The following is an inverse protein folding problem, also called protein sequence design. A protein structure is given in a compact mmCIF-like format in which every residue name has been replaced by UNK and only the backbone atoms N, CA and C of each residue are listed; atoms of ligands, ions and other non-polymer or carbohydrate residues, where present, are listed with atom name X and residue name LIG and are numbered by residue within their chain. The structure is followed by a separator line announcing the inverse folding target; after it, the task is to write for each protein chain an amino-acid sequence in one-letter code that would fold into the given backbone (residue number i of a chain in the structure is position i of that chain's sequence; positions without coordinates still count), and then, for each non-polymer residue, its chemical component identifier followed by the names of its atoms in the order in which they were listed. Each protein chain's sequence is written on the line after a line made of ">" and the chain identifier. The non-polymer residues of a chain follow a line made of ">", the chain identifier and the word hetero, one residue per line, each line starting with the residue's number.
data_IF_685450111632
#
_entry.id   IF_685450111632
#
_cell.length_a   1.000
_cell.length_b   1.000
_cell.length_c   1.000
_cell.angle_alpha   90.00
_cell.angle_beta   90.00
_cell.angle_gamma   90.00
#
_symmetry.space_group_name_H-M   'P 1'
#
loop_
_entity.id
_entity.type
_entity.pdbx_description
1 polymer ?
#
# COMPACT_ATOMS: atom_id res chain seq x y z
N UNK A 1 -16.85 -13.47 -15.02
CA UNK A 1 -17.04 -12.66 -14.98
C UNK A 1 -16.58 -11.23 -13.97
N UNK A 2 -16.78 -11.65 -12.39
CA UNK A 2 -16.49 -10.96 -11.68
C UNK A 2 -14.89 -10.48 -11.82
N UNK A 3 -14.09 -11.29 -11.72
CA UNK A 3 -12.65 -11.09 -12.08
C UNK A 3 -11.98 -10.26 -13.22
N UNK A 4 -12.65 -9.75 -13.88
CA UNK A 4 -12.57 -8.62 -14.76
C UNK A 4 -13.43 -7.43 -14.63
N UNK A 5 -14.16 -7.46 -13.47
CA UNK A 5 -14.77 -6.18 -13.14
C UNK A 5 -13.58 -6.03 -11.75
N UNK A 6 -13.48 -6.65 -11.23
CA UNK A 6 -12.18 -6.46 -9.85
C UNK A 6 -11.21 -5.65 -10.62
N UNK A 7 -10.11 -6.21 -11.60
CA UNK A 7 -9.51 -5.62 -12.20
C UNK A 7 -9.58 -4.36 -12.83
N UNK A 8 -10.92 -3.87 -13.34
CA UNK A 8 -11.02 -2.61 -14.31
C UNK A 8 -10.97 -1.58 -13.20
N UNK A 9 -11.83 -2.54 -11.95
CA UNK A 9 -11.89 -1.22 -10.44
C UNK A 9 -10.72 -1.08 -10.17
N UNK A 10 -9.68 -2.07 -9.57
CA UNK A 10 -8.28 -1.89 -9.57
C UNK A 10 -7.37 -0.60 -9.75
N UNK A 11 -7.53 -1.03 -11.56
CA UNK A 11 -6.68 0.28 -12.24
C UNK A 11 -7.89 1.13 -12.40
N UNK A 12 -8.86 1.73 -11.84
CA UNK A 12 -9.74 2.68 -12.17
C UNK A 12 -9.01 3.51 -11.20
N UNK A 13 -9.25 2.84 -9.84
CA UNK A 13 -8.61 3.34 -8.74
C UNK A 13 -7.17 3.93 -8.64
N UNK A 14 -6.32 3.27 -8.95
CA UNK A 14 -4.95 3.56 -9.45
C UNK A 14 -4.55 4.67 -10.23
N UNK A 15 -5.55 4.79 -11.42
CA UNK A 15 -5.57 5.99 -12.28
C UNK A 15 -6.33 7.25 -11.40
N UNK A 16 -7.34 6.82 -10.39
CA UNK A 16 -7.60 8.10 -9.98
C UNK A 16 -6.91 8.50 -8.92
N UNK A 17 -6.18 7.98 -8.21
CA UNK A 17 -4.97 8.37 -7.39
C UNK A 17 -4.28 9.00 -7.96
N UNK A 18 -3.57 8.61 -9.20
CA UNK A 18 -2.40 9.51 -9.81
C UNK A 18 -2.75 10.65 -10.42
N UNK A 19 -4.13 11.08 -11.35
CA UNK A 19 -4.95 11.74 -11.32
C UNK A 19 -5.02 12.67 -10.55
N UNK A 20 -5.33 12.21 -9.05
CA UNK A 20 -5.03 13.50 -7.85
C UNK A 20 -4.15 13.87 -7.19
N UNK A 21 -2.84 13.13 -7.30
CA UNK A 21 -1.70 13.44 -7.29
C UNK A 21 -1.09 14.13 -8.03
N UNK A 22 -1.58 14.24 -9.48
CA UNK A 22 -1.29 14.95 -10.54
C UNK A 22 -1.96 16.42 -10.29
N UNK A 23 -3.16 16.67 -9.56
CA UNK A 23 -3.53 17.71 -9.81
C UNK A 23 -3.04 18.41 -8.38
N UNK A 24 -2.87 18.03 -7.23
CA UNK A 24 -2.24 17.89 -6.22
C UNK A 24 -0.80 18.59 -6.46
N UNK A 25 -0.08 18.05 -7.56
CA UNK A 25 1.42 18.46 -7.31
C UNK A 25 1.27 20.07 -8.52
N UNK A 26 0.61 19.98 -9.23
CA UNK A 26 -0.03 21.30 -10.01
C UNK A 26 -0.60 22.38 -9.53
N UNK A 27 -1.15 22.48 -8.34
CA UNK A 27 -1.49 23.52 -7.59
C UNK A 27 -0.68 23.65 -6.69
N UNK A 28 0.42 22.96 -6.03
CA UNK A 28 1.24 23.51 -4.66
C UNK A 28 1.86 24.29 -4.78
N UNK A 29 2.28 24.56 -6.14
CA UNK A 29 2.76 26.08 -6.19
C UNK A 29 4.26 26.12 -5.70
N UNK A 30 4.34 25.56 -4.40
CA UNK A 30 5.96 25.25 -3.80
C UNK A 30 5.71 23.67 -3.15
N UNK A 31 6.21 22.89 -3.66
CA UNK A 31 6.49 21.58 -2.86
C UNK A 31 7.23 21.37 -1.30
N UNK A 32 6.90 21.31 -0.21
CA UNK A 32 7.86 21.60 0.80
C UNK A 32 8.44 20.29 0.98
N UNK A 33 9.88 19.57 1.70
CA UNK A 33 10.16 18.56 1.30
C UNK A 33 9.19 17.23 1.83
N UNK A 34 8.44 17.63 3.31
CA UNK A 34 7.85 16.81 3.59
C UNK A 34 6.73 16.88 2.81
N UNK A 35 6.09 17.15 1.95
CA UNK A 35 4.81 17.08 0.74
C UNK A 35 5.65 15.73 0.45
N UNK A 36 7.02 16.42 -0.28
CA UNK A 36 7.69 15.02 -1.20
C UNK A 36 7.80 13.58 -0.63
N UNK A 37 7.94 13.55 0.64
CA UNK A 37 7.88 12.00 1.11
C UNK A 37 6.32 11.88 0.90
N UNK A 38 5.28 12.66 1.33
CA UNK A 38 3.77 11.90 0.68
C UNK A 38 4.02 11.51 -0.12
N UNK A 39 4.06 12.58 -1.35
CA UNK A 39 3.84 12.14 -2.74
C UNK A 39 4.58 10.48 -3.28
N UNK A 40 5.97 10.50 -2.94
CA UNK A 40 6.85 9.85 -2.97
C UNK A 40 6.50 8.46 -2.40
N UNK A 41 5.60 8.38 -0.80
CA UNK A 41 4.91 6.65 -0.81
C UNK A 41 3.84 6.64 -1.73
N UNK A 42 2.69 7.43 -1.76
CA UNK A 42 1.45 7.53 -2.61
C UNK A 42 2.22 6.56 -3.93
N UNK A 43 3.26 7.06 -4.29
CA UNK A 43 3.83 6.58 -5.94
C UNK A 43 4.23 5.27 -5.68
N UNK A 44 4.85 4.93 -4.49
CA UNK A 44 5.31 3.54 -4.21
C UNK A 44 3.82 2.43 -4.36
N UNK A 45 2.91 3.02 -3.17
CA UNK A 45 1.62 2.10 -3.29
C UNK A 45 0.87 2.21 -4.76
N UNK A 46 0.99 2.93 -5.17
CA UNK A 46 0.48 2.75 -6.88
C UNK A 46 0.99 2.17 -7.50
N UNK A 47 2.10 1.71 -7.52
CA UNK A 47 3.60 0.48 -8.09
C UNK A 47 3.37 -0.48 -7.71
N UNK A 48 2.98 -0.77 -6.61
CA UNK A 48 2.88 -1.98 -6.16
C UNK A 48 1.30 -2.12 -6.17
N UNK A 49 0.02 -1.72 -6.18
CA UNK A 49 -0.83 -2.53 -6.50
C UNK A 49 -1.12 -2.73 -8.07
N UNK A 50 -0.72 -2.00 -9.06
CA UNK A 50 -0.09 -1.89 -10.14
C UNK A 50 0.31 -3.33 -10.42
N UNK A 51 1.37 -3.47 -9.74
CA UNK A 51 2.63 -4.47 -9.84
C UNK A 51 2.12 -6.04 -9.74
N UNK A 52 0.53 -5.79 -8.84
CA UNK A 52 -0.26 -6.99 -8.03
C UNK A 52 -1.51 -7.38 -9.21
N UNK A 53 -1.62 -6.09 -9.92
CA UNK A 53 -2.74 -6.21 -10.78
C UNK A 53 -2.49 -6.74 -12.46
N UNK A 54 -0.78 -6.51 -12.43
CA UNK A 54 -0.10 -6.51 -13.35
C UNK A 54 0.20 -8.34 -13.42
N UNK A 55 0.79 -8.89 -12.12
CA UNK A 55 0.50 -10.69 -12.08
C UNK A 55 -0.60 -11.30 -11.85
N UNK A 56 -1.64 -10.76 -11.44
CA UNK A 56 -3.01 -11.03 -11.36
C UNK A 56 -3.54 -11.47 -12.93
N UNK A 57 -3.19 -10.25 -14.06
CA UNK A 57 -3.72 -10.40 -15.50
C UNK A 57 -2.79 -11.30 -16.43
N UNK A 58 -1.59 -11.08 -15.91
CA UNK A 58 -0.87 -12.54 -16.51
C UNK A 58 -1.13 -13.78 -16.30
N UNK A 59 -1.47 -14.13 -14.67
CA UNK A 59 -1.52 -15.15 -14.56
C UNK A 59 -2.93 -15.87 -14.86
N UNK A 60 -3.43 -15.00 -15.35
CA UNK A 60 -5.41 -15.69 -15.71
C UNK A 60 -5.16 -15.89 -17.30
N UNK A 61 -3.99 -15.01 -18.11
CA UNK A 61 -3.87 -15.09 -19.52
C UNK A 61 -2.90 -16.33 -19.67
N UNK A 62 -2.33 -16.95 -18.91
CA UNK A 62 -1.92 -18.40 -18.95
C UNK A 62 -2.75 -19.81 -18.69
N UNK A 63 -3.91 -19.15 -18.17
CA UNK A 63 -5.24 -20.15 -17.60
C UNK A 63 -4.70 -20.74 -16.37
N UNK A 64 -4.14 -20.18 -15.09
CA UNK A 64 -3.48 -20.66 -14.26
C UNK A 64 -5.13 -20.30 -13.39
N UNK A 65 -5.40 -20.87 -12.17
CA UNK A 65 -6.60 -20.48 -11.67
C UNK A 65 -6.36 -19.14 -11.29
N UNK A 66 -7.36 -18.18 -10.90
CA UNK A 66 -7.36 -17.07 -10.60
C UNK A 66 -6.99 -16.86 -8.86
N UNK A 67 -7.31 -17.82 -8.57
CA UNK A 67 -7.61 -17.95 -7.27
C UNK A 67 -7.26 -19.65 -6.41
N UNK A 68 -5.85 -19.03 -6.79
CA UNK A 68 -4.94 -20.95 -5.95
C UNK A 68 -4.86 -20.44 -4.13
N UNK A 69 -5.70 -21.51 -3.84
CA UNK A 69 -5.87 -21.30 -2.64
C UNK A 69 -4.95 -20.63 -1.73
N UNK A 70 -3.47 -21.43 -2.12
CA UNK A 70 -1.95 -20.50 -1.88
C UNK A 70 -2.21 -19.10 -1.35
N UNK A 71 -2.49 -18.66 -2.78
CA UNK A 71 -2.70 -17.21 -2.94
C UNK A 71 -3.36 -16.67 -2.19
N UNK A 72 -4.75 -16.96 -1.98
CA UNK A 72 -5.57 -16.61 -1.14
C UNK A 72 -5.46 -16.56 0.12
N UNK A 73 -4.63 -17.77 0.62
CA UNK A 73 -4.09 -17.91 2.36
C UNK A 73 -2.88 -16.96 2.48
N UNK A 74 -1.75 -16.61 1.23
CA UNK A 74 -0.39 -16.09 1.67
C UNK A 74 -1.70 -14.39 1.63
N UNK A 75 -2.30 -14.26 0.80
CA UNK A 75 -2.52 -13.14 0.71
C UNK A 75 -3.02 -12.50 2.08
N UNK A 76 -4.16 -13.74 2.85
CA UNK A 76 -4.97 -13.14 3.69
C UNK A 76 -3.50 -12.98 5.04
N UNK A 77 -2.62 -13.89 4.99
CA UNK A 77 -1.64 -13.69 6.16
C UNK A 77 -0.97 -12.55 6.10
N UNK A 78 -0.45 -12.12 4.53
CA UNK A 78 0.32 -10.99 4.13
C UNK A 78 -0.47 -9.58 5.02
N UNK A 79 -1.93 -9.64 4.95
CA UNK A 79 -2.56 -8.33 4.98
C UNK A 79 -3.26 -8.32 6.78
N UNK A 80 -3.07 -9.63 7.38
CA UNK A 80 -2.90 -9.97 8.86
C UNK A 80 -1.53 -9.44 9.30
N UNK A 81 -0.87 -9.26 8.80
CA UNK A 81 0.44 -8.78 8.79
C UNK A 81 0.58 -7.41 8.82
N UNK A 82 -0.12 -7.03 7.45
CA UNK A 82 0.04 -5.21 7.67
C UNK A 82 -0.80 -4.52 8.70
N UNK A 83 -2.27 -5.31 8.95
CA UNK A 83 -2.94 -4.53 9.77
C UNK A 83 -2.40 -4.99 11.07
N UNK A 84 -1.52 -5.42 11.54
CA UNK A 84 -1.08 -5.61 12.51
C UNK A 84 0.26 -4.68 12.98
N UNK A 85 0.66 -4.33 11.65
CA UNK A 85 1.95 -3.18 12.02
C UNK A 85 1.23 -2.11 11.62
N UNK A 86 -0.23 -1.71 10.96
CA UNK A 86 -0.54 -0.84 11.26
C UNK A 86 -1.20 -0.19 12.46
N UNK A 87 -1.85 -0.90 13.11
CA UNK A 87 -2.49 -0.52 14.39
C UNK A 87 -0.90 0.05 15.35
N UNK A 88 0.11 -1.16 15.50
CA UNK A 88 1.58 -0.59 16.31
C UNK A 88 2.05 0.39 15.53
N UNK A 89 2.32 0.66 14.84
CA UNK A 89 2.63 1.99 14.68
C UNK A 89 1.79 3.19 14.32
N UNK A 90 0.48 3.41 14.28
CA UNK A 90 -0.42 4.26 14.92
C UNK A 90 -0.11 4.88 16.63
N UNK A 91 -0.06 3.90 17.39
CA UNK A 91 0.18 3.83 18.94
C UNK A 91 2.08 4.43 18.54
N UNK A 92 2.91 3.79 18.25
CA UNK A 92 3.98 3.74 18.15
C UNK A 92 4.96 4.62 17.92
N UNK A 93 4.52 5.16 16.52
CA UNK A 93 4.91 6.45 16.47
C UNK A 93 4.44 8.36 16.97
N UNK A 94 2.97 8.01 17.52
CA UNK A 94 3.17 9.37 18.51
C UNK A 94 4.22 9.10 19.69
N UNK A 95 3.87 8.19 20.40
CA UNK A 95 4.89 7.72 21.24
C UNK A 95 6.43 7.88 21.34
N UNK A 96 6.74 7.18 20.41
CA UNK A 96 8.30 7.25 19.75
C UNK A 96 8.72 8.94 19.81
N UNK A 97 7.51 9.74 18.92
CA UNK A 97 7.42 11.08 18.58
C UNK A 97 7.76 11.94 20.05
N UNK A 98 7.07 11.55 20.91
CA UNK A 98 7.08 12.18 22.55
C UNK A 98 7.97 12.04 23.10
N UNK A 99 8.50 11.17 22.91
CA UNK A 99 9.74 10.29 24.15
C UNK A 99 11.36 10.62 23.65
N UNK A 100 11.22 10.76 22.22
CA UNK A 100 12.64 11.01 21.59
C UNK A 100 12.36 12.16 21.08
N UNK A 101 11.41 13.16 21.01
CA UNK A 101 11.83 14.76 20.03
C UNK A 101 10.99 15.75 21.02
N UNK A 102 10.42 15.29 21.89
CA UNK A 102 9.27 16.42 22.78
C UNK A 102 8.47 16.82 21.85
N UNK A 103 7.86 16.36 21.33
CA UNK A 103 6.77 17.11 20.10
C UNK A 103 5.49 15.91 19.67
N UNK A 104 4.31 16.52 19.47
CA UNK A 104 3.47 15.71 19.24
C UNK A 104 3.25 16.21 17.72
N UNK A 105 2.94 14.41 17.50
CA UNK A 105 2.92 13.81 15.95
C UNK A 105 1.39 14.70 15.12
N UNK A 106 1.50 15.61 14.37
CA UNK A 106 0.22 15.91 14.02
C UNK A 106 -0.56 14.54 13.08
N UNK A 107 -1.63 14.70 13.09
CA UNK A 107 -2.71 13.24 12.84
C UNK A 107 -2.65 13.40 11.54
N UNK A 108 -2.28 13.88 10.42
CA UNK A 108 -2.00 13.78 9.26
C UNK A 108 -0.58 12.99 8.89
N UNK A 109 0.61 13.41 9.56
CA UNK A 109 2.04 12.54 9.74
C UNK A 109 1.76 10.96 10.04
N UNK A 110 0.83 11.19 11.46
CA UNK A 110 0.04 9.56 12.09
C UNK A 110 -0.21 8.76 10.79
N UNK A 111 -1.26 9.08 10.38
CA UNK A 111 -2.06 8.47 9.24
C UNK A 111 -1.16 7.80 7.54
N UNK A 112 -0.01 8.70 7.51
CA UNK A 112 0.85 8.47 6.59
C UNK A 112 1.44 7.30 6.87
N UNK A 113 2.29 7.52 7.95
CA UNK A 113 2.79 6.38 8.80
C UNK A 113 2.06 5.32 9.19
N UNK A 114 1.11 5.20 9.16
CA UNK A 114 0.33 4.05 9.44
C UNK A 114 -0.01 3.35 8.30
N UNK A 115 -0.45 3.94 7.12
CA UNK A 115 -0.38 3.30 6.07
C UNK A 115 0.97 2.96 5.19
N UNK A 116 1.71 3.51 5.49
CA UNK A 116 3.51 2.68 5.40
C UNK A 116 3.81 1.64 5.79
N UNK A 117 3.62 2.04 7.13
CA UNK A 117 3.96 0.44 8.13
C UNK A 117 2.77 -0.75 7.64
N UNK A 118 1.59 -0.40 7.13
CA UNK A 118 1.02 -1.35 7.04
C UNK A 118 0.98 -2.03 5.34
N UNK A 119 1.46 -0.99 4.45
CA UNK A 119 1.69 -1.47 3.00
C UNK A 119 3.17 -1.96 3.05
N UNK A 120 4.36 -1.83 3.62
CA UNK A 120 5.21 -2.28 3.64
C UNK A 120 5.46 -3.89 4.24
N UNK A 121 4.30 -3.60 5.53
CA UNK A 121 4.37 -5.22 6.18
C UNK A 121 4.18 -5.83 5.41
N UNK A 122 2.75 -5.68 5.05
CA UNK A 122 2.15 -6.24 3.62
C UNK A 122 2.86 -6.75 2.30
N UNK A 123 3.72 -6.01 1.55
CA UNK A 123 4.78 -6.07 0.57
C UNK A 123 5.84 -7.26 0.91
N UNK A 124 6.46 -6.77 2.34
CA UNK A 124 7.18 -7.64 2.72
C UNK A 124 7.11 -9.53 3.16
N UNK A 125 5.62 -9.24 3.43
CA UNK A 125 5.15 -10.49 3.87
C UNK A 125 4.90 -11.06 3.04
N UNK A 126 3.82 -10.62 2.05
CA UNK A 126 3.59 -10.96 0.37
C UNK A 126 4.43 -11.54 -0.07
N UNK A 127 5.55 -11.07 -0.94
CA UNK A 127 6.80 -11.63 -1.26
C UNK A 127 7.33 -12.19 -0.81
N UNK A 128 7.77 -12.48 0.77
CA UNK A 128 8.14 -13.41 1.39
C UNK A 128 7.66 -14.71 1.56
N UNK A 129 6.27 -14.91 1.78
CA UNK A 129 5.37 -15.65 2.02
C UNK A 129 5.05 -16.48 0.45
N UNK A 130 4.92 -15.69 -1.22
CA UNK A 130 5.02 -15.88 -2.34
C UNK A 130 6.30 -16.92 -2.81
N UNK A 131 7.34 -16.24 -2.09
CA UNK A 131 8.30 -17.04 -2.49
C UNK A 131 8.55 -18.62 -1.56
N UNK A 132 8.89 -18.63 -0.29
CA UNK A 132 8.91 -19.56 0.22
C UNK A 132 7.81 -20.76 0.11
N UNK A 133 6.69 -20.25 -0.44
CA UNK A 133 5.68 -21.40 -0.54
C UNK A 133 4.98 -21.76 1.20
N UNK A 134 3.78 -21.41 1.51
CA UNK A 134 2.79 -21.85 2.42
C UNK A 134 3.50 -23.20 2.37
#
# INVERSE_FOLDING_TARGET
>A
MKHKLEIVLGIGIAVMVLVSLGFYILNAGNIELTEFFSIFIAIILVVSAMYILWDRIKNMREGFPAHDERLKLTNYKACSYGFIASIWSAVGAPLLSLIFFDYELPGNYVTAIVVLCGGLAFIISFLYLARKGN
#
